data_IF_423786296183
#
_entry.id   IF_423786296183
#
_cell.length_a   1.000
_cell.length_b   1.000
_cell.length_c   1.000
_cell.angle_alpha   90.00
_cell.angle_beta   90.00
_cell.angle_gamma   90.00
#
_symmetry.space_group_name_H-M   'P 1'
#
loop_
_entity.id
_entity.type
_entity.pdbx_description
1 polymer ?
#
# COMPACT_ATOMS: atom_id res chain seq x y z
N UNK A 1 -23.67 13.46 -48.97
CA UNK A 1 -23.02 13.92 -47.40
C UNK A 1 -23.30 14.16 -45.89
N UNK A 2 -23.97 13.24 -46.02
CA UNK A 2 -24.62 13.46 -44.17
C UNK A 2 -24.07 13.15 -43.04
N UNK A 3 -23.22 14.50 -41.85
CA UNK A 3 -21.84 14.39 -41.61
C UNK A 3 -22.85 14.09 -40.22
N UNK A 4 -21.88 12.74 -39.76
CA UNK A 4 -21.97 12.31 -38.02
C UNK A 4 -21.60 12.97 -37.00
N UNK A 5 -22.77 13.31 -36.62
CA UNK A 5 -22.58 14.03 -34.93
C UNK A 5 -22.35 12.78 -33.94
N UNK A 6 -20.78 12.97 -33.67
CA UNK A 6 -20.69 11.84 -32.62
C UNK A 6 -20.88 13.00 -31.13
N UNK A 7 -21.82 11.97 -30.60
CA UNK A 7 -22.04 12.59 -29.44
C UNK A 7 -20.85 12.40 -28.22
N UNK A 8 -20.81 13.56 -27.40
CA UNK A 8 -19.43 13.34 -26.63
C UNK A 8 -19.83 13.87 -25.08
N UNK A 9 -20.45 12.16 -24.79
CA UNK A 9 -20.76 12.36 -23.31
C UNK A 9 -19.64 12.56 -22.14
N UNK A 10 -19.29 13.53 -21.56
CA UNK A 10 -18.73 13.93 -20.15
C UNK A 10 -18.86 13.36 -19.64
N UNK A 11 -18.37 12.80 -18.78
CA UNK A 11 -18.22 11.79 -17.59
C UNK A 11 -18.04 12.50 -16.82
N UNK A 12 -18.75 13.49 -15.72
CA UNK A 12 -18.55 14.07 -14.33
C UNK A 12 -18.03 13.60 -13.38
N UNK A 13 -16.35 13.55 -13.19
CA UNK A 13 -15.71 13.14 -12.24
C UNK A 13 -16.52 13.82 -10.81
N UNK A 14 -17.00 12.82 -9.76
CA UNK A 14 -17.34 13.39 -8.92
C UNK A 14 -16.09 13.47 -7.68
N UNK A 15 -15.46 14.41 -7.61
CA UNK A 15 -14.49 14.37 -6.65
C UNK A 15 -14.79 14.27 -5.27
N UNK A 16 -14.95 13.18 -4.88
CA UNK A 16 -15.06 12.98 -3.43
C UNK A 16 -13.75 13.11 -2.88
N UNK A 17 -13.58 14.41 -2.53
CA UNK A 17 -12.40 15.02 -1.74
C UNK A 17 -13.35 14.64 -0.51
N UNK A 18 -12.52 13.69 0.24
CA UNK A 18 -12.87 12.90 1.86
C UNK A 18 -11.91 14.42 2.34
N UNK A 19 -12.59 15.37 2.88
CA UNK A 19 -12.19 15.90 3.72
C UNK A 19 -11.27 15.74 4.89
N UNK A 20 -9.42 15.91 4.71
CA UNK A 20 -8.84 16.04 5.82
C UNK A 20 -9.07 16.70 6.80
N UNK A 21 -10.19 16.09 8.05
CA UNK A 21 -10.44 16.99 8.76
C UNK A 21 -9.07 16.78 9.67
N UNK A 22 -8.72 17.97 10.01
CA UNK A 22 -6.97 17.86 10.74
C UNK A 22 -7.31 17.70 12.24
N UNK A 23 -7.17 16.56 12.68
CA UNK A 23 -7.24 16.08 14.31
C UNK A 23 -5.53 15.89 14.55
N UNK A 24 -5.31 16.56 15.31
CA UNK A 24 -3.80 16.56 15.76
C UNK A 24 -3.58 15.36 17.19
N UNK A 25 -3.85 14.20 16.25
CA UNK A 25 -3.41 13.08 16.84
C UNK A 25 -2.05 12.65 16.65
N UNK A 26 -0.80 12.77 17.26
CA UNK A 26 0.16 11.82 16.96
C UNK A 26 -0.31 10.66 16.63
N UNK A 27 -0.51 9.73 16.30
CA UNK A 27 -0.55 8.35 15.41
C UNK A 27 0.66 7.61 16.03
N UNK A 28 0.90 7.11 16.22
CA UNK A 28 2.31 5.97 16.47
C UNK A 28 2.40 5.47 15.10
N UNK A 29 1.77 4.85 14.66
CA UNK A 29 1.35 4.51 13.57
C UNK A 29 0.56 5.26 11.97
N UNK A 30 0.89 5.14 10.94
CA UNK A 30 -0.08 5.80 10.10
C UNK A 30 0.06 4.84 9.17
N UNK A 31 -0.95 4.40 8.43
CA UNK A 31 -1.82 3.17 7.25
C UNK A 31 -2.63 3.90 6.65
N UNK A 32 -3.49 2.47 6.03
CA UNK A 32 -4.84 2.57 5.22
C UNK A 32 -4.76 1.05 4.51
N UNK A 33 -6.03 0.64 4.81
CA UNK A 33 -6.39 -0.14 3.29
C UNK A 33 -7.35 0.15 2.60
N UNK A 34 -7.52 -0.80 1.92
CA UNK A 34 -8.63 -0.50 0.36
C UNK A 34 -10.19 -0.52 0.94
N UNK A 35 -10.05 -1.67 2.03
CA UNK A 35 -11.36 -1.85 2.58
C UNK A 35 -11.43 -2.53 4.11
N UNK A 36 -11.88 -2.12 5.10
CA UNK A 36 -11.97 -2.22 6.53
C UNK A 36 -12.98 -3.41 7.12
N UNK A 37 -13.73 -3.94 6.33
CA UNK A 37 -14.96 -4.98 6.45
C UNK A 37 -14.37 -6.06 7.30
N UNK A 38 -13.54 -6.53 7.00
CA UNK A 38 -12.79 -8.32 7.71
C UNK A 38 -11.58 -7.50 7.97
N UNK A 39 -10.37 -7.08 7.90
CA UNK A 39 -9.40 -6.70 8.05
C UNK A 39 -9.32 -5.17 8.55
N UNK A 40 -8.30 -4.76 9.61
CA UNK A 40 -7.69 -3.42 9.77
C UNK A 40 -6.38 -3.47 10.17
N UNK A 41 -5.84 -2.15 9.36
CA UNK A 41 -4.39 -2.27 9.71
C UNK A 41 -4.30 -1.27 10.70
N UNK A 42 -3.49 -1.21 11.90
CA UNK A 42 -3.17 -0.06 12.62
C UNK A 42 -2.25 -0.66 14.27
N UNK A 43 -2.42 0.04 15.22
CA UNK A 43 -1.04 -0.48 16.22
C UNK A 43 -1.60 -1.62 16.67
N UNK A 44 -0.61 -2.68 17.15
CA UNK A 44 -1.18 -4.01 17.62
C UNK A 44 -0.84 -4.15 19.16
N UNK A 45 -2.42 -4.98 19.36
CA UNK A 45 -3.01 -4.91 20.82
C UNK A 45 -2.74 -6.10 21.20
N UNK A 46 -2.66 -7.42 20.50
CA UNK A 46 -2.32 -8.83 20.92
C UNK A 46 -0.54 -8.77 21.35
N UNK A 47 -0.97 -9.16 22.84
CA UNK A 47 0.71 -9.39 23.32
C UNK A 47 0.61 -10.57 24.12
N UNK A 48 1.89 -11.75 23.38
CA UNK A 48 1.88 -12.99 23.95
C UNK A 48 2.92 -13.59 23.33
N UNK A 49 4.15 -13.14 24.38
CA UNK A 49 5.74 -12.86 24.07
C UNK A 49 6.10 -14.31 23.98
N UNK A 50 6.79 -14.47 23.26
CA UNK A 50 7.68 -13.90 22.45
C UNK A 50 7.20 -13.87 21.47
N UNK A 51 6.06 -14.68 20.41
CA UNK A 51 5.38 -14.95 19.31
C UNK A 51 5.03 -13.31 19.06
N UNK A 52 4.32 -12.56 19.83
CA UNK A 52 3.47 -11.57 19.32
C UNK A 52 4.02 -10.29 20.44
N UNK A 53 3.92 -9.27 19.91
CA UNK A 53 4.51 -8.11 21.10
C UNK A 53 3.49 -6.42 20.40
N UNK A 54 2.99 -6.22 21.48
CA UNK A 54 1.80 -4.94 21.15
C UNK A 54 2.35 -3.88 21.13
N UNK A 55 1.81 -2.60 20.68
CA UNK A 55 2.24 -1.42 20.38
C UNK A 55 3.31 -1.02 18.59
N UNK A 56 3.06 -1.96 18.04
CA UNK A 56 3.61 -2.31 16.98
C UNK A 56 2.79 -2.16 16.03
N UNK A 57 3.59 -2.03 14.31
CA UNK A 57 2.61 -2.43 12.95
C UNK A 57 1.73 -3.44 13.19
N UNK A 58 0.26 -3.80 12.86
CA UNK A 58 -0.39 -4.62 13.03
C UNK A 58 -1.22 -4.87 12.25
N UNK A 59 -2.19 -5.86 12.45
CA UNK A 59 -3.00 -6.43 11.26
C UNK A 59 -3.61 -7.48 11.97
N UNK A 60 -5.24 -6.86 11.82
CA UNK A 60 -6.71 -8.01 12.41
C UNK A 60 -7.91 -7.59 12.35
N UNK A 61 -8.68 -7.31 13.38
CA UNK A 61 -9.94 -6.95 13.66
C UNK A 61 -10.30 -6.68 14.46
N UNK A 62 -11.87 -6.87 14.74
CA UNK A 62 -12.45 -6.07 16.25
C UNK A 62 -11.94 -6.87 17.36
N UNK A 63 -11.10 -8.07 17.22
CA UNK A 63 -10.59 -8.47 18.70
C UNK A 63 -9.33 -8.74 18.59
N UNK A 64 -9.05 -7.82 18.04
CA UNK A 64 -7.65 -7.41 18.48
C UNK A 64 -6.37 -7.59 16.93
N UNK A 65 -5.45 -6.59 17.49
CA UNK A 65 -4.29 -7.02 15.92
C UNK A 65 -3.18 -7.32 16.14
N UNK A 66 -2.36 -8.52 15.67
CA UNK A 66 -1.27 -8.54 16.00
C UNK A 66 0.09 -8.40 15.06
N UNK A 67 1.58 -8.13 15.72
CA UNK A 67 2.42 -7.73 15.31
C UNK A 67 2.93 -8.47 13.87
N UNK A 68 3.42 -7.54 13.00
CA UNK A 68 3.41 -8.12 11.46
C UNK A 68 4.85 -8.88 11.93
N UNK A 69 5.52 -8.01 12.61
CA UNK A 69 7.04 -8.81 12.76
C UNK A 69 6.89 -10.02 13.65
N UNK A 70 5.77 -10.31 14.68
CA UNK A 70 5.24 -12.15 15.55
C UNK A 70 5.01 -12.18 13.97
N UNK A 71 4.34 -11.79 13.39
CA UNK A 71 3.48 -13.04 12.59
C UNK A 71 4.27 -13.22 11.53
N UNK A 72 5.22 -12.42 10.93
CA UNK A 72 6.09 -12.60 10.24
C UNK A 72 6.96 -14.34 9.85
N UNK A 73 7.34 -14.56 11.37
CA UNK A 73 7.92 -15.98 12.05
C UNK A 73 6.90 -16.81 11.66
N UNK A 74 5.83 -16.92 11.53
CA UNK A 74 5.19 -18.33 11.02
C UNK A 74 4.94 -18.45 9.36
N UNK A 75 5.12 -17.33 8.60
CA UNK A 75 5.04 -17.28 6.87
C UNK A 75 5.93 -17.77 6.28
N UNK A 76 5.79 -18.77 4.82
CA UNK A 76 7.10 -18.63 4.16
C UNK A 76 7.52 -17.35 3.80
N UNK A 77 8.33 -17.27 3.28
CA UNK A 77 9.31 -15.85 2.85
C UNK A 77 9.56 -16.58 0.97
N UNK A 78 8.96 -15.62 0.20
CA UNK A 78 9.40 -15.90 -1.33
C UNK A 78 9.37 -14.41 -2.21
N UNK A 79 10.59 -14.03 -2.84
CA UNK A 79 10.37 -12.51 -3.26
C UNK A 79 10.76 -11.71 -2.40
N UNK A 80 10.86 -11.62 -1.12
CA UNK A 80 10.21 -10.71 0.13
C UNK A 80 9.46 -10.54 0.66
N UNK A 81 8.48 -11.69 -0.09
CA UNK A 81 6.64 -11.43 0.56
C UNK A 81 6.85 -12.67 1.79
N UNK A 82 5.95 -12.45 2.79
CA UNK A 82 5.58 -13.39 3.60
C UNK A 82 4.21 -13.55 3.60
N UNK A 83 4.19 -14.81 3.56
CA UNK A 83 2.54 -15.52 2.83
C UNK A 83 2.37 -16.92 4.19
N UNK A 84 1.16 -16.56 4.16
CA UNK A 84 0.43 -17.41 5.85
C UNK A 84 -0.62 -17.57 5.32
N UNK A 85 -1.34 -18.96 5.08
CA UNK A 85 -2.86 -19.64 5.09
C UNK A 85 -2.82 -19.80 6.15
N UNK A 86 -4.30 -19.46 6.79
CA UNK A 86 -4.70 -20.38 7.87
C UNK A 86 -4.13 -20.30 9.35
N UNK A 87 -3.58 -18.66 9.68
CA UNK A 87 -2.92 -18.48 10.78
C UNK A 87 -3.64 -18.92 12.36
N UNK A 88 -4.72 -19.26 12.09
CA UNK A 88 -5.17 -20.18 13.47
C UNK A 88 -6.17 -21.18 13.44
N UNK A 89 -6.18 -21.95 12.51
CA UNK A 89 -6.64 -23.12 12.37
C UNK A 89 -7.92 -23.41 12.28
N UNK A 90 -8.26 -22.84 11.45
CA UNK A 90 -9.82 -23.06 10.64
C UNK A 90 -10.51 -21.55 9.81
N UNK A 91 -9.41 -21.31 9.82
CA UNK A 91 -9.70 -19.91 9.14
C UNK A 91 -9.28 -20.41 7.43
N UNK A 92 -9.92 -19.73 6.07
CA UNK A 92 -9.17 -20.11 4.68
C UNK A 92 -8.23 -18.80 4.06
N UNK A 93 -8.53 -17.73 5.08
CA UNK A 93 -7.56 -16.70 5.07
C UNK A 93 -6.20 -16.85 4.75
N UNK A 94 -6.05 -16.18 3.50
CA UNK A 94 -4.26 -15.96 2.86
C UNK A 94 -3.78 -14.27 3.44
N UNK A 95 -2.70 -14.20 3.54
CA UNK A 95 -2.12 -12.80 4.35
C UNK A 95 -0.66 -12.87 3.42
N UNK A 96 -0.77 -12.22 2.16
CA UNK A 96 0.79 -11.59 1.91
C UNK A 96 1.82 -10.00 2.29
N UNK A 97 2.71 -10.15 2.73
CA UNK A 97 3.15 -8.94 3.64
C UNK A 97 4.52 -8.68 2.98
N UNK A 98 4.69 -7.77 2.88
CA UNK A 98 6.44 -7.75 3.12
C UNK A 98 6.63 -6.28 3.87
N UNK A 99 7.74 -6.57 4.91
CA UNK A 99 8.93 -5.00 5.60
C UNK A 99 9.42 -4.25 4.39
N UNK A 100 9.84 -3.58 4.90
CA UNK A 100 10.56 -1.67 4.08
C UNK A 100 11.45 -1.83 4.61
N UNK A 101 12.31 -1.75 4.36
CA UNK A 101 13.73 -0.65 4.65
C UNK A 101 14.27 -1.99 6.54
N UNK A 102 13.56 -3.27 6.35
CA UNK A 102 13.85 -3.45 7.88
C UNK A 102 13.26 -2.79 8.96
N UNK A 103 12.33 -1.65 8.79
CA UNK A 103 11.61 -1.38 9.96
C UNK A 103 10.01 -1.59 10.22
N UNK A 104 9.72 -1.08 11.17
CA UNK A 104 8.32 -1.57 11.40
C UNK A 104 7.13 -0.93 10.22
N UNK A 105 7.49 -1.03 9.18
CA UNK A 105 6.73 -0.78 7.96
C UNK A 105 6.42 -1.28 7.39
N UNK A 106 5.19 -1.76 6.61
CA UNK A 106 4.68 -3.31 5.99
C UNK A 106 3.55 -2.24 5.19
N UNK A 107 3.41 -3.80 4.26
CA UNK A 107 2.51 -3.04 2.97
C UNK A 107 2.10 -4.87 2.55
N UNK A 108 0.91 -5.40 2.14
CA UNK A 108 -0.06 -6.55 1.60
C UNK A 108 -1.09 -6.35 1.61
N UNK A 109 -1.51 -7.71 1.01
CA UNK A 109 -2.49 -7.63 0.75
C UNK A 109 -3.08 -8.89 1.89
N UNK A 110 -4.72 -8.68 1.86
CA UNK A 110 -5.59 -10.18 2.55
C UNK A 110 -6.65 -10.34 1.70
N UNK A 111 -6.54 -11.79 1.53
CA UNK A 111 -7.89 -12.77 1.25
C UNK A 111 -8.83 -13.65 2.04
N UNK A 112 -9.68 -13.48 2.06
CA UNK A 112 -10.63 -14.53 3.02
C UNK A 112 -10.22 -15.80 2.75
N UNK A 113 -10.14 -16.20 1.48
CA UNK A 113 -10.12 -17.86 0.75
C UNK A 113 -8.91 -18.24 0.09
N UNK A 114 -8.01 -16.91 -0.36
CA UNK A 114 -7.21 -17.26 -1.00
C UNK A 114 -7.17 -17.10 -2.79
N UNK A 115 -8.39 -17.39 -2.96
CA UNK A 115 -9.13 -16.72 -4.65
C UNK A 115 -9.52 -15.27 -4.71
N UNK A 116 -9.02 -14.59 -3.96
CA UNK A 116 -8.88 -13.03 -3.93
C UNK A 116 -10.32 -12.07 -4.58
N UNK A 117 -11.09 -12.79 -4.07
CA UNK A 117 -13.00 -12.29 -4.50
C UNK A 117 -12.81 -11.09 -3.46
N UNK A 118 -12.82 -11.77 -2.59
CA UNK A 118 -12.75 -10.93 -0.83
C UNK A 118 -11.23 -10.63 -0.19
N UNK A 119 -11.17 -9.02 -0.50
CA UNK A 119 -9.02 -8.88 -0.80
C UNK A 119 -9.42 -7.55 -0.33
N UNK A 120 -8.02 -7.61 0.92
CA UNK A 120 -7.91 -6.11 1.04
C UNK A 120 -6.29 -5.37 0.89
N UNK A 121 -6.13 -4.40 -0.17
CA UNK A 121 -4.71 -4.31 0.17
C UNK A 121 -4.53 -3.34 1.23
N UNK A 122 -3.51 -2.97 2.02
CA UNK A 122 -3.09 -2.23 3.04
C UNK A 122 -1.73 -2.28 3.23
N UNK A 123 -1.19 -0.89 3.48
CA UNK A 123 0.50 -0.65 4.29
C UNK A 123 -0.29 0.32 5.65
N UNK A 124 0.99 0.22 6.39
CA UNK A 124 1.10 0.67 7.78
C UNK A 124 2.57 1.00 8.67
N UNK A 125 3.01 1.87 8.64
CA UNK A 125 4.39 1.99 9.22
C UNK A 125 4.35 2.96 10.68
N UNK A 126 5.60 2.77 11.34
CA UNK A 126 5.53 4.23 12.46
C UNK A 126 6.03 5.17 11.88
N UNK A 127 4.38 6.21 12.42
CA UNK A 127 4.77 7.75 12.36
C UNK A 127 5.95 8.25 13.56
N UNK A 128 6.91 8.26 13.56
CA UNK A 128 7.74 8.63 14.29
C UNK A 128 8.28 10.15 14.14
N UNK A 129 8.36 10.90 15.16
CA UNK A 129 8.88 12.34 15.16
C UNK A 129 10.54 12.44 14.43
N UNK A 130 11.20 11.37 13.93
CA UNK A 130 12.34 11.10 12.70
C UNK A 130 11.63 11.57 11.54
N UNK A 131 10.19 11.16 11.24
CA UNK A 131 10.17 11.05 9.96
C UNK A 131 9.94 12.91 9.39
N UNK A 132 11.00 12.73 8.33
CA UNK A 132 11.37 13.57 7.79
C UNK A 132 11.11 13.24 6.17
N UNK A 133 10.28 14.89 5.68
CA UNK A 133 10.37 14.70 3.93
C UNK A 133 11.57 16.09 3.39
N UNK A 134 12.46 15.87 2.35
CA UNK A 134 13.60 17.07 1.83
C UNK A 134 12.48 17.94 1.28
N UNK A 135 13.06 19.40 1.75
CA UNK A 135 12.02 20.09 0.70
C UNK A 135 12.27 20.22 -0.77
N UNK A 136 13.74 19.55 -0.89
CA UNK A 136 14.63 20.02 -2.38
C UNK A 136 15.30 18.72 -2.60
N UNK A 137 15.86 18.76 -3.94
CA UNK A 137 16.47 17.13 -4.28
C UNK A 137 15.75 16.07 -5.04
N UNK A 138 16.01 15.29 -5.53
CA UNK A 138 15.44 14.07 -6.00
C UNK A 138 15.97 12.80 -5.11
N UNK A 139 15.05 11.57 -5.19
CA UNK A 139 15.37 9.90 -4.56
C UNK A 139 14.72 9.43 -5.28
N UNK A 140 15.60 8.16 -5.18
CA UNK A 140 15.22 7.39 -6.11
C UNK A 140 14.68 6.27 -4.79
N UNK A 141 13.46 4.91 -4.98
CA UNK A 141 13.44 4.18 -4.01
C UNK A 141 13.12 2.74 -5.02
N UNK A 142 14.12 1.51 -4.46
CA UNK A 142 13.48 0.28 -4.58
C UNK A 142 12.62 0.31 -3.98
N UNK A 143 11.49 -0.18 -5.24
CA UNK A 143 9.82 -0.69 -4.82
C UNK A 143 9.71 -2.09 -5.20
N UNK A 144 8.72 -2.79 -3.87
CA UNK A 144 8.23 -4.03 -4.02
C UNK A 144 6.26 -3.74 -4.10
N UNK A 145 5.61 -4.44 -4.85
CA UNK A 145 4.02 -4.53 -4.95
C UNK A 145 3.99 -5.93 -4.65
N UNK A 146 2.70 -6.03 -4.10
CA UNK A 146 1.96 -7.25 -3.79
C UNK A 146 0.32 -6.99 -4.20
N UNK A 147 0.13 -8.12 -5.52
CA UNK A 147 -1.26 -8.06 -6.12
C UNK A 147 -1.65 -9.62 -6.40
N UNK A 148 -2.59 -10.07 -5.60
CA UNK A 148 -2.45 -11.35 -6.24
C UNK A 148 -1.36 -12.40 -6.12
N UNK A 149 -0.89 -12.45 -4.91
CA UNK A 149 0.73 -13.05 -4.43
C UNK A 149 0.41 -14.83 -4.41
N UNK A 150 1.10 -15.32 -5.75
CA UNK A 150 1.17 -16.67 -5.83
C UNK A 150 2.69 -17.32 -5.22
N UNK A 151 3.15 -16.70 -4.37
CA UNK A 151 4.69 -16.63 -4.45
C UNK A 151 5.75 -16.42 -5.08
N UNK A 152 5.36 -16.40 -6.79
CA UNK A 152 6.29 -16.10 -7.75
C UNK A 152 5.97 -15.02 -8.68
N UNK A 153 4.75 -14.13 -8.23
CA UNK A 153 4.26 -12.90 -9.03
C UNK A 153 4.45 -11.50 -8.32
N UNK A 154 5.73 -11.45 -7.49
CA UNK A 154 5.90 -10.14 -6.88
C UNK A 154 6.33 -8.81 -7.91
N UNK A 155 5.73 -7.90 -8.11
CA UNK A 155 6.17 -6.74 -8.79
C UNK A 155 7.15 -5.99 -8.16
N UNK A 156 7.94 -5.16 -9.21
CA UNK A 156 8.83 -4.70 -8.78
C UNK A 156 9.14 -3.35 -9.39
N UNK A 157 10.09 -2.48 -9.21
CA UNK A 157 10.47 -1.19 -10.17
C UNK A 157 11.11 0.25 -9.25
N UNK A 158 10.72 1.10 -9.40
CA UNK A 158 11.68 2.15 -9.03
C UNK A 158 10.33 3.36 -9.23
N UNK A 159 10.68 4.31 -8.20
CA UNK A 159 9.60 5.40 -7.72
C UNK A 159 10.63 6.50 -7.64
N UNK A 160 10.30 7.63 -8.48
CA UNK A 160 11.04 8.76 -8.07
C UNK A 160 10.77 9.66 -7.37
N UNK A 161 10.80 10.30 -6.16
CA UNK A 161 10.42 11.48 -5.18
C UNK A 161 11.43 13.05 -5.97
N UNK A 162 10.34 14.11 -6.55
CA UNK A 162 11.15 15.10 -6.60
C UNK A 162 10.69 16.50 -5.75
N UNK A 163 11.33 16.22 -4.74
CA UNK A 163 11.01 17.21 -3.71
C UNK A 163 11.21 18.75 -4.16
N UNK A 164 11.79 19.07 -4.91
CA UNK A 164 11.51 20.47 -5.82
C UNK A 164 10.22 20.57 -6.43
N UNK A 165 9.72 19.37 -7.11
CA UNK A 165 8.56 19.52 -7.72
C UNK A 165 7.35 19.25 -7.13
N UNK A 166 7.66 18.72 -5.65
CA UNK A 166 6.84 18.01 -5.14
C UNK A 166 6.18 16.50 -5.75
N UNK A 167 6.72 15.61 -6.08
CA UNK A 167 6.03 14.80 -7.22
C UNK A 167 6.48 13.34 -6.80
N UNK A 168 5.77 12.50 -6.91
CA UNK A 168 6.47 11.01 -6.46
C UNK A 168 5.97 10.19 -8.01
N UNK A 169 6.98 9.61 -8.52
CA UNK A 169 6.49 9.02 -10.14
C UNK A 169 7.03 7.86 -10.30
N UNK A 170 6.64 6.97 -11.17
CA UNK A 170 7.27 5.67 -11.29
C UNK A 170 6.20 4.35 -11.56
N UNK A 171 7.17 3.26 -11.81
CA UNK A 171 5.99 2.14 -11.69
C UNK A 171 6.60 0.82 -10.95
N UNK A 172 5.97 -0.24 -11.20
CA UNK A 172 6.40 -1.48 -10.29
C UNK A 172 5.42 -2.62 -11.38
N UNK A 173 6.47 -3.45 -12.18
CA UNK A 173 5.70 -4.58 -12.70
C UNK A 173 6.26 -6.33 -12.32
N UNK A 174 5.30 -6.79 -12.94
CA UNK A 174 5.77 -8.38 -13.38
C UNK A 174 5.35 -8.51 -15.08
N UNK A 175 5.37 -9.91 -15.47
CA UNK A 175 4.69 -10.02 -16.74
C UNK A 175 3.51 -10.00 -17.11
N UNK A 176 2.70 -9.83 -15.95
CA UNK A 176 1.26 -9.86 -16.32
C UNK A 176 0.62 -8.31 -16.10
N UNK A 177 1.18 -7.55 -14.84
CA UNK A 177 0.65 -6.19 -14.43
C UNK A 177 2.02 -5.20 -13.99
N UNK A 178 1.14 -4.05 -14.85
CA UNK A 178 1.83 -2.85 -14.36
C UNK A 178 1.39 -2.21 -13.71
N UNK A 179 1.89 -1.53 -12.66
CA UNK A 179 1.25 -0.57 -11.60
C UNK A 179 2.72 0.79 -11.40
N UNK A 180 1.57 1.96 -12.52
CA UNK A 180 2.56 2.72 -12.31
C UNK A 180 1.63 4.24 -11.35
N UNK A 181 2.23 5.04 -10.82
CA UNK A 181 1.76 6.01 -9.83
C UNK A 181 2.21 7.33 -10.28
N UNK A 182 1.39 8.40 -10.32
CA UNK A 182 1.33 9.89 -10.36
C UNK A 182 0.85 10.62 -8.95
N UNK A 183 1.90 10.86 -8.44
CA UNK A 183 1.48 11.31 -6.60
C UNK A 183 2.02 12.93 -6.92
N UNK A 184 1.31 13.64 -6.07
CA UNK A 184 1.55 15.23 -5.08
C UNK A 184 2.32 14.80 -3.85
N UNK A 185 3.24 15.17 -3.78
CA UNK A 185 3.74 14.95 -2.18
C UNK A 185 3.15 16.04 -1.34
N UNK A 186 3.08 15.52 0.14
CA UNK A 186 3.05 16.48 0.83
C UNK A 186 4.09 16.54 2.08
N UNK A 187 5.12 17.19 2.54
CA UNK A 187 6.07 16.97 2.94
C UNK A 187 5.40 17.63 4.67
N UNK A 188 4.50 18.55 4.87
CA UNK A 188 4.11 18.42 6.33
C UNK A 188 3.37 17.60 6.73
N UNK A 189 2.83 16.44 6.30
CA UNK A 189 2.48 15.30 6.48
C UNK A 189 2.99 13.88 6.17
N UNK A 190 4.24 13.80 5.55
CA UNK A 190 4.98 13.04 4.80
C UNK A 190 4.09 12.23 4.42
N UNK A 191 3.01 12.82 3.51
CA UNK A 191 1.90 11.57 2.76
C UNK A 191 2.38 11.45 1.28
N UNK A 192 1.28 11.08 0.42
CA UNK A 192 1.63 11.48 -1.12
C UNK A 192 0.24 11.02 -1.74
N UNK A 193 -0.39 11.46 -2.74
CA UNK A 193 -1.70 11.36 -3.21
C UNK A 193 -1.40 11.54 -4.43
N UNK A 194 -2.14 11.03 -5.47
CA UNK A 194 -2.44 11.32 -6.53
C UNK A 194 -3.22 10.17 -7.82
N UNK A 195 -2.94 10.21 -9.13
CA UNK A 195 -3.46 9.09 -9.68
C UNK A 195 -2.65 7.75 -9.94
N UNK A 196 -3.35 6.66 -10.20
CA UNK A 196 -2.55 5.14 -10.21
C UNK A 196 -2.95 4.83 -12.10
N UNK A 197 -2.02 4.26 -12.66
CA UNK A 197 -2.47 3.33 -13.86
C UNK A 197 -1.96 2.11 -13.73
N UNK A 198 -2.99 1.24 -14.10
CA UNK A 198 -2.81 -0.58 -14.01
C UNK A 198 -2.50 -0.69 -15.39
N UNK A 199 -1.94 -1.45 -15.83
CA UNK A 199 -1.72 -1.90 -17.24
C UNK A 199 -1.68 -3.27 -17.21
N UNK A 200 -2.54 -3.87 -18.03
CA UNK A 200 -2.79 -5.47 -18.12
C UNK A 200 -2.86 -5.97 -19.83
N UNK A 201 -1.77 -6.87 -20.78
CA UNK A 201 -2.38 -6.90 -21.89
C UNK A 201 -1.67 -5.50 -23.01
N UNK A 202 -1.43 -4.13 -22.40
CA UNK A 202 -1.93 -3.07 -23.07
C UNK A 202 -2.82 -2.25 -22.39
N UNK A 203 -3.65 -2.77 -21.73
CA UNK A 203 -5.33 -1.92 -21.37
C UNK A 203 -4.76 -1.32 -20.05
N UNK A 204 -5.22 -0.14 -20.17
CA UNK A 204 -4.95 1.01 -18.78
C UNK A 204 -6.16 1.17 -18.23
N UNK A 205 -6.12 0.74 -17.04
CA UNK A 205 -7.68 1.25 -16.25
C UNK A 205 -6.44 2.37 -15.49
N UNK A 206 -7.92 3.56 -15.28
CA UNK A 206 -7.25 4.32 -14.40
C UNK A 206 -7.95 3.91 -12.87
N UNK A 207 -7.07 4.24 -11.78
CA UNK A 207 -7.15 4.61 -10.11
C UNK A 207 -6.57 5.39 -9.55
N UNK A 208 -6.35 5.25 -8.14
CA UNK A 208 -5.78 6.13 -7.29
C UNK A 208 -4.60 5.21 -6.29
N UNK A 209 -3.65 6.36 -5.96
CA UNK A 209 -2.42 6.05 -4.81
C UNK A 209 -2.38 6.87 -3.87
N UNK A 210 -2.14 6.48 -2.67
CA UNK A 210 -1.58 6.88 -1.41
C UNK A 210 -1.22 6.32 -0.88
N UNK A 211 0.04 7.03 0.01
CA UNK A 211 0.73 6.52 1.16
C UNK A 211 1.50 7.27 1.86
N UNK A 212 2.51 6.77 2.42
CA UNK A 212 3.15 7.73 3.65
C UNK A 212 5.17 7.59 3.18
N UNK A 213 5.96 8.36 3.35
CA UNK A 213 7.15 8.39 3.49
C UNK A 213 7.26 8.00 5.21
N UNK A 214 8.34 7.15 5.35
CA UNK A 214 8.61 7.10 6.81
C UNK A 214 10.51 7.39 6.68
N UNK A 215 10.75 7.49 8.05
CA UNK A 215 11.91 7.94 8.16
C UNK A 215 12.81 9.10 8.19
N UNK A 216 13.86 9.45 8.63
CA UNK A 216 14.55 10.48 8.15
C UNK A 216 14.93 10.91 6.67
N UNK A 217 14.38 11.68 6.10
CA UNK A 217 14.79 12.56 4.96
C UNK A 217 13.96 11.13 4.40
N UNK A 218 12.75 10.91 3.95
CA UNK A 218 11.77 10.07 3.23
C UNK A 218 12.90 8.99 3.17
N UNK A 219 13.33 7.96 4.75
CA UNK A 219 14.80 7.20 3.62
C UNK A 219 13.98 5.92 3.28
N UNK A 220 12.31 5.83 3.49
CA UNK A 220 11.40 4.49 3.16
C UNK A 220 9.69 5.32 2.55
N UNK A 221 9.30 4.87 1.90
CA UNK A 221 7.71 4.82 1.65
C UNK A 221 7.01 3.42 1.57
N UNK A 222 5.90 4.15 1.83
CA UNK A 222 4.85 3.14 1.40
C UNK A 222 3.26 2.90 0.87
N UNK A 223 2.69 2.29 0.55
CA UNK A 223 1.19 3.02 -0.22
C UNK A 223 0.59 1.98 -0.87
N UNK A 224 -0.60 2.49 -1.36
CA UNK A 224 -1.78 1.37 -2.23
C UNK A 224 -1.86 2.08 -3.34
N UNK A 225 -2.39 1.57 -4.64
CA UNK A 225 -3.22 1.55 -5.45
C UNK A 225 -4.32 1.02 -5.89
N UNK A 226 -5.23 1.96 -5.85
CA UNK A 226 -6.85 1.57 -5.70
C UNK A 226 -7.56 1.42 -6.98
N UNK A 227 -8.42 0.64 -8.08
CA UNK A 227 -8.84 0.95 -9.10
C UNK A 227 -10.35 0.61 -8.99
N UNK A 228 -11.39 1.57 -9.01
CA UNK A 228 -12.73 1.54 -8.61
C UNK A 228 -13.20 0.51 -9.06
N UNK A 229 -13.99 -0.23 -8.97
CA UNK A 229 -14.96 -1.35 -9.82
C UNK A 229 -13.49 -2.37 -10.88
N UNK A 230 -12.70 -1.99 -10.31
CA UNK A 230 -11.53 -3.14 -10.93
C UNK A 230 -10.62 -3.23 -9.83
N UNK A 231 -10.73 -3.98 -8.69
CA UNK A 231 -10.09 -4.31 -7.63
C UNK A 231 -9.32 -5.37 -7.68
N UNK A 232 -9.16 -6.32 -8.87
CA UNK A 232 -8.56 -7.23 -9.27
C UNK A 232 -7.12 -6.32 -9.32
N UNK A 233 -7.03 -5.26 -9.47
CA UNK A 233 -5.80 -3.94 -10.02
C UNK A 233 -5.18 -3.79 -8.76
N UNK A 234 -5.96 -3.68 -7.61
CA UNK A 234 -5.73 -3.04 -6.13
C UNK A 234 -4.05 -3.21 -5.50
N UNK A 235 -3.37 -3.03 -5.76
CA UNK A 235 -1.65 -2.86 -5.22
C UNK A 235 -1.24 -2.45 -4.25
N UNK A 236 -0.77 -3.21 -3.23
CA UNK A 236 0.06 -2.30 -2.15
C UNK A 236 1.52 -2.81 -2.96
N UNK A 237 1.91 -1.54 -2.26
CA UNK A 237 3.87 -1.08 -2.22
C UNK A 237 4.12 -0.81 -1.23
N UNK A 238 5.82 -0.90 -1.34
CA UNK A 238 7.14 -0.36 -0.58
C UNK A 238 8.21 -0.60 -0.78
N UNK A 239 8.91 0.59 -0.26
CA UNK A 239 10.20 0.99 -0.98
C UNK A 239 11.17 1.54 -0.49
N UNK A 240 12.57 1.17 -0.17
CA UNK A 240 13.73 1.72 0.61
C UNK A 240 14.72 2.56 -0.43
N UNK A 241 14.31 3.63 0.20
CA UNK A 241 16.18 5.02 -0.67
C UNK A 241 16.78 4.35 -1.06
N UNK A 242 17.45 4.72 -2.36
CA UNK A 242 18.41 3.73 -2.99
C UNK A 242 20.01 4.97 -2.24
#
# INVERSE_FOLDING_TARGET
MMEIEMNRTVLAIVLSSTMFAGAAYSATFVGTQSDSTNIEVGTSTVSAPPAHIAGRAGIGGARGKVDFQGLSNYATLNQGVHQIGNPHGGSSAVYSFAQVASQDIWFGEWSSDGNFTDRTVYYIGESNVNTSVPSRGTANYNVKGVNHFDGTNALAGTFTADFDAKTLTGSISNSALTVSVNAMVNASTASFGGGATATVGGVDTQGLTQGHFFGADAAALAGIATFAGSSQHDTAFGGAKQ
#
